data_IF_296904635942
#
_entry.id   IF_296904635942
#
_cell.length_a   1.000
_cell.length_b   1.000
_cell.length_c   1.000
_cell.angle_alpha   90.00
_cell.angle_beta   90.00
_cell.angle_gamma   90.00
#
_symmetry.space_group_name_H-M   'P 1'
#
loop_
_entity.id
_entity.type
_entity.pdbx_description
1 polymer ?
#
# COMPACT_ATOMS: atom_id res chain seq x y z
N UNK A 1 -23.77 53.45 20.35
CA UNK A 1 -22.79 53.36 20.61
C UNK A 1 -21.64 52.63 21.87
N UNK A 2 -21.45 51.46 21.41
CA UNK A 2 -20.29 50.58 22.41
C UNK A 2 -21.16 49.38 22.40
N UNK A 3 -21.51 48.00 22.05
CA UNK A 3 -20.63 47.47 22.06
C UNK A 3 -20.90 45.91 22.70
N UNK A 4 -20.49 44.97 22.17
CA UNK A 4 -20.86 43.25 22.98
C UNK A 4 -19.94 42.33 24.19
N UNK A 5 -20.79 41.97 24.98
CA UNK A 5 -20.08 41.01 25.33
C UNK A 5 -21.41 39.90 25.93
N UNK A 6 -21.44 38.67 24.99
CA UNK A 6 -21.96 37.28 24.99
C UNK A 6 -21.07 36.85 26.27
N UNK A 7 -20.97 36.29 27.36
CA UNK A 7 -20.46 35.99 28.42
C UNK A 7 -20.27 34.11 27.87
N UNK A 8 -19.65 33.99 27.11
CA UNK A 8 -19.09 31.87 27.34
C UNK A 8 -19.80 31.10 27.90
N UNK A 9 -20.54 30.26 26.91
CA UNK A 9 -20.54 29.03 27.06
C UNK A 9 -19.18 28.39 27.45
N UNK A 10 -19.57 27.32 28.67
CA UNK A 10 -18.30 26.37 28.77
C UNK A 10 -18.79 25.60 28.31
N UNK A 11 -18.60 24.38 27.43
CA UNK A 11 -19.05 23.03 27.43
C UNK A 11 -18.24 21.86 28.08
N UNK A 12 -19.15 21.43 28.86
CA UNK A 12 -18.74 20.20 30.08
C UNK A 12 -17.77 19.52 29.24
N UNK A 13 -16.47 19.26 29.35
CA UNK A 13 -15.61 18.20 29.48
C UNK A 13 -16.45 16.85 29.55
N UNK A 14 -16.67 16.08 28.26
CA UNK A 14 -16.91 14.31 28.26
C UNK A 14 -15.88 14.24 27.93
N UNK A 15 -14.63 13.58 28.99
CA UNK A 15 -13.79 13.08 28.62
C UNK A 15 -14.20 11.18 28.80
N UNK A 16 -15.02 10.44 28.55
CA UNK A 16 -15.75 9.59 28.57
C UNK A 16 -15.47 8.67 26.73
N UNK A 17 -15.32 9.82 26.05
CA UNK A 17 -15.95 9.97 24.39
C UNK A 17 -14.32 9.36 23.41
N UNK A 18 -13.57 9.92 24.35
CA UNK A 18 -12.25 9.92 23.65
C UNK A 18 -11.68 8.59 23.34
N UNK A 19 -11.34 7.65 24.33
CA UNK A 19 -10.78 6.53 24.36
C UNK A 19 -11.32 5.48 23.57
N UNK A 20 -12.65 5.02 23.71
CA UNK A 20 -13.38 3.89 22.68
C UNK A 20 -13.07 4.51 20.74
N UNK A 21 -13.57 5.60 20.91
CA UNK A 21 -13.60 6.42 19.11
C UNK A 21 -11.96 6.10 19.07
N UNK A 22 -10.96 6.37 19.98
CA UNK A 22 -9.33 6.18 19.34
C UNK A 22 -8.90 5.16 19.49
N UNK A 23 -9.90 3.65 20.28
CA UNK A 23 -9.51 2.55 19.65
C UNK A 23 -10.27 1.83 18.46
N UNK A 24 -11.35 2.74 18.53
CA UNK A 24 -12.22 1.57 16.77
C UNK A 24 -11.42 2.48 15.95
N UNK A 25 -10.85 3.90 16.05
CA UNK A 25 -10.18 4.25 14.98
C UNK A 25 -8.93 3.64 14.47
N UNK A 26 -8.02 3.12 16.35
CA UNK A 26 -6.80 2.56 15.29
C UNK A 26 -6.92 0.88 14.75
N UNK A 27 -7.80 0.11 15.29
CA UNK A 27 -8.38 -1.37 14.76
C UNK A 27 -8.41 -1.27 13.23
N UNK A 28 -9.14 -0.07 12.23
CA UNK A 28 -9.00 -0.18 10.76
C UNK A 28 -7.76 0.36 10.25
N UNK A 29 -6.73 0.97 10.73
CA UNK A 29 -5.13 1.34 10.89
C UNK A 29 -4.63 0.09 10.48
N UNK A 30 -4.34 -0.60 11.65
CA UNK A 30 -3.65 -1.87 11.79
C UNK A 30 -4.07 -3.01 11.23
N UNK A 31 -5.03 -2.80 10.97
CA UNK A 31 -5.97 -4.25 10.04
C UNK A 31 -4.99 -4.19 8.55
N UNK A 32 -5.13 -2.60 7.95
CA UNK A 32 -4.98 -2.09 6.57
C UNK A 32 -3.12 -2.42 6.85
N UNK A 33 -2.55 -1.98 8.07
CA UNK A 33 -1.11 -2.19 7.79
C UNK A 33 -0.66 -3.95 7.82
N UNK A 34 -1.58 -4.56 8.21
CA UNK A 34 -1.10 -6.07 8.25
C UNK A 34 -1.62 -6.48 7.52
N UNK A 35 -2.66 -6.30 5.98
CA UNK A 35 -2.89 -6.64 4.90
C UNK A 35 -1.94 -6.36 4.26
N UNK A 36 -1.37 -4.89 4.00
CA UNK A 36 -0.01 -4.45 3.34
C UNK A 36 0.83 -4.43 3.43
N UNK A 37 1.43 -6.11 4.37
CA UNK A 37 2.30 -6.05 4.91
C UNK A 37 2.50 -7.83 5.04
N UNK A 38 1.98 -8.32 6.04
CA UNK A 38 1.85 -9.37 6.61
C UNK A 38 1.20 -11.01 4.75
N UNK A 39 -0.15 -10.01 4.43
CA UNK A 39 -0.44 -10.93 2.90
C UNK A 39 0.75 -11.57 2.00
N UNK A 40 1.54 -10.09 1.53
CA UNK A 40 2.42 -10.25 0.36
C UNK A 40 3.78 -10.94 1.12
N UNK A 41 3.90 -10.59 2.22
CA UNK A 41 5.14 -11.42 3.05
C UNK A 41 4.72 -13.02 2.87
N UNK A 42 3.81 -13.10 3.25
CA UNK A 42 3.21 -14.57 3.47
C UNK A 42 3.40 -15.24 1.98
N UNK A 43 2.63 -14.62 0.91
CA UNK A 43 2.55 -15.48 -0.15
C UNK A 43 4.33 -15.44 -0.81
N UNK A 44 5.09 -14.50 -0.40
CA UNK A 44 6.41 -14.23 -0.61
C UNK A 44 7.68 -15.78 -0.33
N UNK A 45 7.10 -15.75 1.08
CA UNK A 45 7.73 -17.49 1.85
C UNK A 45 7.00 -18.45 1.45
N UNK A 46 5.67 -18.52 1.19
CA UNK A 46 4.82 -20.01 0.79
C UNK A 46 5.56 -20.41 -0.91
N UNK A 47 5.67 -19.26 -1.71
CA UNK A 47 6.50 -19.39 -2.82
C UNK A 47 8.08 -19.75 -3.11
N UNK A 48 8.84 -19.07 -1.82
CA UNK A 48 10.16 -19.68 -1.89
C UNK A 48 10.39 -20.66 -1.33
N UNK A 49 9.13 -21.29 -0.37
CA UNK A 49 9.41 -22.74 0.64
C UNK A 49 8.80 -23.73 -0.96
N UNK A 50 8.36 -23.31 -1.86
CA UNK A 50 7.79 -24.28 -3.40
C UNK A 50 9.30 -24.51 -3.97
N UNK A 51 9.97 -23.37 -4.28
CA UNK A 51 10.75 -23.30 -5.15
C UNK A 51 11.98 -23.84 -4.28
N UNK A 52 12.19 -23.92 -3.34
CA UNK A 52 13.51 -24.94 -2.69
C UNK A 52 12.93 -25.49 -1.46
N UNK A 53 12.68 -26.22 -1.70
CA UNK A 53 11.94 -27.96 -1.02
C UNK A 53 13.67 -28.41 -0.13
N UNK A 54 13.53 -28.35 1.19
CA UNK A 54 14.58 -28.76 1.76
C UNK A 54 13.78 -30.37 2.25
N UNK A 55 14.09 -31.05 1.08
CA UNK A 55 14.17 -32.61 1.67
C UNK A 55 14.14 -33.10 3.27
N UNK A 56 15.22 -32.32 3.98
CA UNK A 56 15.56 -33.08 5.06
C UNK A 56 14.99 -32.21 6.46
N UNK A 57 13.98 -31.44 6.66
CA UNK A 57 13.02 -30.26 7.22
C UNK A 57 11.92 -31.67 7.63
N UNK A 58 12.06 -32.31 8.51
CA UNK A 58 10.53 -33.07 9.00
C UNK A 58 10.24 -31.99 9.82
N UNK A 59 8.78 -31.60 9.62
CA UNK A 59 8.22 -30.60 10.66
C UNK A 59 8.13 -31.24 11.89
N UNK A 60 8.88 -30.50 12.85
CA UNK A 60 8.43 -31.51 14.06
C UNK A 60 6.70 -31.20 15.01
N UNK A 61 6.57 -32.16 15.29
CA UNK A 61 4.82 -32.67 15.34
C UNK A 61 4.58 -32.01 16.45
N UNK A 62 4.87 -31.04 17.55
CA UNK A 62 4.06 -29.78 18.68
C UNK A 62 4.53 -28.18 17.81
N UNK A 63 4.83 -28.21 16.67
CA UNK A 63 5.18 -26.90 15.85
C UNK A 63 4.68 -26.08 15.05
N UNK A 64 3.21 -26.62 14.85
CA UNK A 64 1.99 -26.49 14.16
C UNK A 64 1.67 -24.56 14.27
N UNK A 65 1.71 -24.33 15.49
CA UNK A 65 1.38 -23.10 16.02
C UNK A 65 2.42 -22.02 16.18
N UNK A 66 3.63 -22.24 16.56
CA UNK A 66 4.93 -21.85 16.79
C UNK A 66 5.56 -21.39 15.60
N UNK A 67 5.27 -22.55 14.45
CA UNK A 67 6.09 -22.39 12.67
C UNK A 67 5.07 -20.78 11.94
N UNK A 68 3.85 -21.26 12.63
CA UNK A 68 2.62 -20.18 12.05
C UNK A 68 2.99 -18.78 12.52
N UNK A 69 3.63 -18.76 14.19
CA UNK A 69 3.98 -17.26 14.21
C UNK A 69 5.40 -16.96 14.07
N UNK A 70 5.83 -17.53 13.58
CA UNK A 70 7.32 -17.24 13.09
C UNK A 70 7.02 -16.38 11.32
N UNK A 71 6.25 -17.62 10.57
CA UNK A 71 5.94 -17.19 9.48
C UNK A 71 5.27 -15.85 9.14
N UNK A 72 4.63 -15.59 10.42
CA UNK A 72 3.25 -14.42 10.28
C UNK A 72 4.38 -13.30 10.86
N UNK A 73 5.65 -13.45 11.59
CA UNK A 73 7.07 -12.74 11.98
C UNK A 73 7.42 -12.11 10.83
N UNK A 74 7.65 -13.41 9.83
CA UNK A 74 8.90 -12.91 8.55
C UNK A 74 8.18 -12.15 7.80
N UNK A 75 6.46 -12.72 7.61
CA UNK A 75 6.17 -12.21 6.27
C UNK A 75 5.81 -10.98 7.02
N UNK A 76 5.45 -10.27 8.03
CA UNK A 76 5.61 -8.66 8.22
C UNK A 76 6.94 -8.26 7.98
N UNK A 77 8.19 -8.65 8.73
CA UNK A 77 9.87 -8.62 8.22
C UNK A 77 9.67 -7.97 6.68
N UNK A 78 9.61 -8.97 6.58
CA UNK A 78 9.78 -9.03 4.38
C UNK A 78 9.03 -8.24 3.89
N UNK A 79 7.61 -7.46 4.20
CA UNK A 79 6.52 -6.78 3.84
C UNK A 79 7.03 -5.62 4.20
N UNK A 80 7.68 -5.31 5.32
CA UNK A 80 8.51 -3.60 6.01
C UNK A 80 9.41 -3.54 4.38
N UNK A 81 10.02 -4.60 4.58
CA UNK A 81 11.22 -4.53 3.63
C UNK A 81 10.65 -4.06 2.26
N UNK A 82 9.91 -4.65 1.30
CA UNK A 82 8.77 -4.56 0.39
C UNK A 82 8.45 -2.93 0.63
N UNK A 83 7.84 -2.50 1.58
CA UNK A 83 7.28 -1.33 1.32
C UNK A 83 8.43 0.03 1.40
N UNK A 84 9.81 -0.49 1.67
CA UNK A 84 11.19 0.32 1.44
C UNK A 84 10.83 0.75 -0.07
N UNK A 85 10.27 0.03 -0.71
CA UNK A 85 10.46 0.39 -2.78
C UNK A 85 9.46 1.02 -2.89
N UNK A 86 7.97 1.52 -1.79
CA UNK A 86 7.10 1.92 -2.02
C UNK A 86 7.57 3.53 -2.70
N UNK A 87 8.24 4.46 -2.76
CA UNK A 87 8.27 5.77 -3.40
C UNK A 87 9.28 5.41 -4.91
N UNK A 88 9.75 4.30 -5.17
CA UNK A 88 10.27 3.98 -6.19
C UNK A 88 8.65 3.58 -7.07
N UNK A 89 8.16 2.83 -7.14
CA UNK A 89 7.03 2.91 -8.02
C UNK A 89 5.84 3.68 -7.55
N UNK A 90 5.67 4.88 -6.58
CA UNK A 90 4.87 5.51 -6.79
C UNK A 90 5.31 6.77 -7.91
N UNK A 91 6.79 7.05 -8.08
CA UNK A 91 7.50 8.25 -9.09
C UNK A 91 7.33 7.29 -10.28
N UNK A 92 7.34 5.98 -10.70
CA UNK A 92 7.47 5.02 -11.56
C UNK A 92 5.92 5.18 -12.29
N UNK A 93 5.43 5.18 -11.36
CA UNK A 93 3.88 4.99 -11.91
C UNK A 93 3.55 7.04 -11.82
N UNK A 94 3.75 7.58 -11.36
CA UNK A 94 3.74 9.05 -11.94
C UNK A 94 4.41 9.28 -13.12
N UNK A 95 5.63 9.08 -13.11
CA UNK A 95 6.73 8.94 -14.93
C UNK A 95 5.75 8.30 -16.11
N UNK A 96 4.73 7.85 -15.60
CA UNK A 96 4.12 6.60 -16.55
C UNK A 96 3.23 7.73 -17.06
N UNK A 97 2.32 7.82 -15.97
CA UNK A 97 1.24 9.20 -16.32
C UNK A 97 1.54 10.38 -16.92
N UNK A 98 2.48 10.82 -16.98
CA UNK A 98 2.99 11.99 -17.22
C UNK A 98 3.79 12.07 -18.86
N UNK A 99 3.68 10.81 -19.08
CA UNK A 99 4.20 10.28 -20.46
C UNK A 99 2.80 9.64 -21.17
N UNK A 100 2.29 9.73 -20.60
CA UNK A 100 0.57 8.89 -21.33
C UNK A 100 -0.59 9.89 -21.08
N UNK A 101 -0.73 10.68 -21.88
CA UNK A 101 -1.45 12.12 -21.64
C UNK A 101 -2.92 12.24 -21.06
N UNK A 102 -3.26 10.14 -22.27
CA UNK A 102 -4.98 10.27 -21.86
C UNK A 102 -5.11 9.69 -20.50
N UNK A 103 -4.48 8.84 -20.05
CA UNK A 103 -4.20 8.72 -18.75
C UNK A 103 -3.89 9.63 -17.72
N UNK A 104 -3.24 10.39 -18.13
CA UNK A 104 -3.06 11.77 -17.05
C UNK A 104 -4.14 12.65 -16.60
N UNK A 105 -5.15 12.79 -18.02
CA UNK A 105 -6.51 13.07 -17.66
C UNK A 105 -7.49 12.05 -17.39
N UNK A 106 -7.52 11.03 -17.46
CA UNK A 106 -8.46 10.41 -16.60
C UNK A 106 -8.47 10.30 -15.54
N UNK A 107 -7.40 10.78 -14.68
CA UNK A 107 -6.90 10.85 -13.21
C UNK A 107 -6.77 12.30 -12.59
N UNK A 108 -7.21 13.29 -13.38
CA UNK A 108 -7.21 15.02 -13.39
C UNK A 108 -5.70 15.36 -12.31
N UNK A 109 -4.58 14.84 -14.12
CA UNK A 109 -3.42 15.39 -13.23
C UNK A 109 -3.18 15.93 -14.95
N UNK A 110 -3.85 16.37 -15.75
CA UNK A 110 -3.72 16.92 -17.33
C UNK A 110 -3.66 18.38 -17.48
N UNK A 111 -3.87 19.05 -16.64
CA UNK A 111 -3.67 20.48 -16.50
C UNK A 111 -2.53 20.84 -15.37
N UNK A 112 -1.88 20.32 -14.85
CA UNK A 112 -0.69 20.40 -14.00
C UNK A 112 0.46 20.59 -14.83
N UNK A 113 1.36 22.32 -14.59
CA UNK A 113 2.23 22.61 -15.78
C UNK A 113 3.47 21.35 -15.94
N UNK A 114 3.98 21.40 -16.55
CA UNK A 114 5.11 20.65 -16.52
C UNK A 114 6.31 20.55 -15.79
N UNK A 115 5.70 20.08 -14.65
CA UNK A 115 6.98 19.37 -13.29
C UNK A 115 7.02 18.31 -13.51
N UNK A 116 8.40 18.39 -12.88
CA UNK A 116 9.14 16.87 -12.82
C UNK A 116 8.38 15.88 -12.32
N UNK A 117 8.56 14.79 -12.68
CA UNK A 117 7.46 13.39 -11.36
C UNK A 117 7.97 13.45 -10.47
N UNK A 118 8.71 14.39 -10.25
CA UNK A 118 9.39 13.83 -8.52
C UNK A 118 8.74 15.21 -7.58
N UNK A 119 8.32 16.22 -8.41
CA UNK A 119 7.62 17.71 -7.80
C UNK A 119 6.06 17.32 -7.87
N UNK A 120 5.76 16.41 -8.78
CA UNK A 120 4.53 16.00 -8.59
C UNK A 120 4.29 14.81 -7.98
N UNK A 121 5.00 13.91 -7.64
CA UNK A 121 5.06 12.92 -6.65
C UNK A 121 4.65 13.82 -5.48
N UNK A 122 5.54 14.93 -5.10
CA UNK A 122 5.83 15.94 -3.61
C UNK A 122 4.45 16.58 -3.64
N UNK A 123 3.81 16.70 -4.62
CA UNK A 123 2.48 17.50 -4.38
C UNK A 123 1.51 16.77 -4.05
N UNK A 124 1.20 15.72 -4.93
CA UNK A 124 0.22 14.38 -4.37
C UNK A 124 0.39 13.57 -2.67
N UNK A 125 1.31 13.78 -2.12
CA UNK A 125 1.91 13.58 -0.77
C UNK A 125 1.06 14.54 -0.01
N UNK A 126 1.69 15.79 -0.23
CA UNK A 126 1.05 17.02 0.19
C UNK A 126 -0.70 17.40 0.03
N UNK A 127 -1.18 17.27 -0.75
CA UNK A 127 -2.73 16.91 -0.37
C UNK A 127 -3.08 15.32 -0.53
N UNK A 128 -2.44 14.56 -0.18
CA UNK A 128 -3.03 13.23 0.86
C UNK A 128 -3.36 13.60 2.47
N UNK A 129 -1.80 14.13 2.40
CA UNK A 129 -2.17 15.39 4.18
C UNK A 129 -2.77 15.86 4.77
N UNK A 130 -3.18 16.96 3.05
CA UNK A 130 -4.28 17.69 3.64
C UNK A 130 -6.19 17.51 3.93
N UNK A 131 -5.85 16.34 2.88
CA UNK A 131 -7.17 15.85 3.12
C UNK A 131 -7.73 15.14 4.23
N UNK A 132 -6.40 14.50 4.75
CA UNK A 132 -6.72 13.76 5.94
C UNK A 132 -6.33 14.53 7.31
N UNK A 133 -6.19 15.75 6.70
CA UNK A 133 -7.04 16.69 8.53
C UNK A 133 -8.04 17.26 8.02
N UNK A 134 -8.55 17.49 6.87
CA UNK A 134 -9.83 18.46 6.30
C UNK A 134 -11.05 17.35 6.85
N UNK A 135 -10.70 16.14 6.45
CA UNK A 135 -11.81 15.35 6.82
C UNK A 135 -11.92 14.04 7.04
N UNK A 136 -11.62 13.53 8.70
CA UNK A 136 -11.15 11.60 9.35
C UNK A 136 -12.00 11.08 8.13
N UNK A 137 -13.46 11.07 7.47
CA UNK A 137 -13.95 9.93 7.00
C UNK A 137 -13.21 9.68 5.34
N UNK A 138 -12.86 11.00 4.84
CA UNK A 138 -12.23 10.86 3.61
C UNK A 138 -10.81 10.22 3.63
N UNK A 139 -10.14 10.72 4.83
CA UNK A 139 -8.70 10.01 5.37
C UNK A 139 -8.60 8.88 5.66
N UNK A 140 -9.94 8.24 6.26
CA UNK A 140 -10.17 6.88 6.23
C UNK A 140 -10.13 5.65 4.90
N UNK A 141 -10.90 6.79 4.02
CA UNK A 141 -10.98 5.91 2.62
C UNK A 141 -9.65 5.81 1.94
N UNK A 142 -8.92 7.10 2.04
CA UNK A 142 -7.61 7.19 1.38
C UNK A 142 -6.59 6.29 1.83
N UNK A 143 -6.83 6.00 3.11
CA UNK A 143 -5.59 4.87 3.95
C UNK A 143 -6.03 3.64 3.53
N UNK A 144 -7.30 3.44 3.39
CA UNK A 144 -7.99 2.14 2.76
C UNK A 144 -6.97 1.99 1.38
N UNK A 145 -7.46 3.11 0.38
CA UNK A 145 -6.83 2.73 -0.81
C UNK A 145 -5.40 3.07 -1.00
N UNK A 146 -4.39 3.54 -0.11
CA UNK A 146 -2.93 2.99 0.64
C UNK A 146 -3.06 1.95 0.75
N UNK A 147 -3.75 1.37 1.25
CA UNK A 147 -3.34 -0.12 1.77
C UNK A 147 -3.21 -0.91 0.45
N UNK A 148 -4.58 -0.94 -0.33
CA UNK A 148 -4.61 -1.80 -1.01
C UNK A 148 -3.37 -1.55 -2.35
N UNK A 149 -2.91 -0.36 -2.31
CA UNK A 149 -1.82 -0.12 -3.78
C UNK A 149 -0.63 -0.41 -2.52
N UNK A 150 -0.27 -0.67 -1.50
CA UNK A 150 1.07 -1.23 -1.03
C UNK A 150 1.11 -2.38 -0.66
N UNK A 151 0.06 -3.27 -0.79
CA UNK A 151 -0.54 -4.12 -0.87
C UNK A 151 0.38 -4.99 -2.17
N UNK A 152 -0.19 -4.40 -3.27
CA UNK A 152 0.37 -4.68 -4.74
C UNK A 152 1.67 -4.09 -5.08
N UNK A 153 2.09 -3.11 -4.43
CA UNK A 153 3.22 -3.07 -4.49
C UNK A 153 4.55 -4.23 -4.28
N UNK A 154 3.81 -4.29 -2.51
CA UNK A 154 4.73 -5.33 -2.27
C UNK A 154 4.71 -7.00 -2.45
N UNK A 155 3.47 -7.23 -3.32
CA UNK A 155 3.28 -8.54 -4.16
C UNK A 155 4.60 -8.30 -5.44
N UNK A 156 4.59 -7.60 -6.11
CA UNK A 156 5.10 -6.95 -7.23
C UNK A 156 6.94 -7.14 -6.92
N UNK A 157 7.14 -6.36 -5.74
CA UNK A 157 8.20 -6.30 -5.34
C UNK A 157 8.82 -8.15 -5.06
N UNK A 158 7.89 -8.62 -3.71
CA UNK A 158 8.51 -10.04 -3.60
C UNK A 158 8.51 -10.91 -4.77
N UNK A 159 7.42 -10.60 -6.20
CA UNK A 159 7.77 -11.64 -7.20
C UNK A 159 8.85 -11.07 -8.12
N UNK A 160 9.70 -10.02 -7.78
CA UNK A 160 10.69 -9.31 -8.07
C UNK A 160 12.04 -10.36 -7.98
N UNK A 161 11.90 -10.42 -6.21
CA UNK A 161 12.66 -10.52 -5.49
C UNK A 161 13.18 -12.38 -5.39
N UNK A 162 11.80 -13.14 -5.86
CA UNK A 162 11.54 -14.67 -5.88
C UNK A 162 12.05 -14.84 -7.59
N UNK A 163 12.43 -14.17 -8.68
CA UNK A 163 13.06 -13.60 -9.73
C UNK A 163 14.64 -13.85 -9.46
N UNK A 164 14.97 -12.64 -8.69
CA UNK A 164 16.14 -12.14 -8.63
C UNK A 164 17.29 -12.95 -7.27
N UNK A 165 16.65 -14.21 -6.69
CA UNK A 165 16.82 -15.27 -6.18
C UNK A 165 17.13 -16.29 -6.87
N UNK A 166 16.20 -16.73 -8.00
CA UNK A 166 16.25 -18.05 -9.04
C UNK A 166 17.22 -17.68 -9.79
N UNK A 167 17.15 -16.27 -10.17
CA UNK A 167 19.06 -16.00 -10.89
C UNK A 167 20.50 -16.30 -10.52
N UNK A 168 20.33 -16.28 -8.91
CA UNK A 168 21.15 -16.15 -8.52
C UNK A 168 21.08 -18.08 -7.87
N UNK A 169 20.24 -18.63 -7.50
CA UNK A 169 19.97 -19.58 -6.74
C UNK A 169 19.39 -20.95 -7.94
N UNK A 170 19.77 -21.76 -8.16
CA UNK A 170 19.06 -22.69 -9.61
C UNK A 170 17.59 -23.50 -8.39
N UNK A 171 16.81 -22.95 -8.66
CA UNK A 171 15.25 -23.24 -8.25
C UNK A 171 15.07 -24.75 -8.83
N UNK A 172 14.90 -25.99 -8.21
CA UNK A 172 14.96 -27.01 -8.30
C UNK A 172 13.51 -27.76 -7.81
N UNK A 173 12.52 -26.35 -7.45
CA UNK A 173 11.27 -27.31 -7.01
C UNK A 173 10.01 -26.90 -7.99
N UNK A 174 8.55 -26.76 -7.91
CA UNK A 174 7.58 -26.97 -8.86
C UNK A 174 7.08 -25.73 -9.23
N UNK A 175 7.67 -24.74 -8.29
CA UNK A 175 7.08 -23.13 -8.69
C UNK A 175 8.56 -22.68 -9.59
N UNK A 176 9.38 -23.24 -10.38
CA UNK A 176 10.66 -22.63 -10.97
C UNK A 176 10.18 -21.81 -12.30
N UNK A 177 11.26 -20.57 -12.32
CA UNK A 177 10.58 -20.02 -13.52
C UNK A 177 10.85 -20.78 -15.02
N UNK A 178 12.09 -21.44 -14.65
CA UNK A 178 12.44 -22.27 -15.82
C UNK A 178 11.58 -23.16 -16.11
N UNK A 179 10.73 -24.07 -15.23
CA UNK A 179 9.81 -25.04 -15.88
C UNK A 179 8.57 -24.59 -15.99
N UNK A 180 8.00 -23.14 -15.74
CA UNK A 180 6.85 -22.73 -16.39
C UNK A 180 6.99 -21.69 -16.28
N UNK A 181 7.45 -20.70 -17.17
CA UNK A 181 7.83 -19.48 -17.98
C UNK A 181 6.33 -18.51 -18.22
N UNK A 182 5.60 -19.41 -18.62
CA UNK A 182 3.86 -18.83 -19.50
C UNK A 182 3.36 -18.49 -17.78
N UNK A 183 3.37 -19.35 -17.28
CA UNK A 183 2.68 -18.49 -15.98
C UNK A 183 3.30 -17.90 -15.39
N UNK A 184 4.34 -18.14 -14.94
CA UNK A 184 5.47 -16.69 -13.95
C UNK A 184 5.51 -15.60 -14.93
N UNK A 185 5.49 -15.60 -16.02
CA UNK A 185 5.17 -14.11 -16.57
C UNK A 185 3.87 -13.67 -17.07
N UNK A 186 3.14 -14.34 -16.99
CA UNK A 186 1.50 -13.83 -16.89
C UNK A 186 1.20 -13.44 -15.55
N UNK A 187 1.17 -13.60 -14.12
CA UNK A 187 1.31 -13.91 -13.00
C UNK A 187 2.11 -12.40 -12.85
N UNK A 188 3.53 -12.21 -13.30
CA UNK A 188 4.28 -11.03 -12.88
C UNK A 188 3.66 -10.02 -14.00
N UNK A 189 3.11 -10.06 -15.00
CA UNK A 189 2.12 -9.37 -15.99
C UNK A 189 0.79 -8.61 -15.42
N UNK A 190 -0.04 -9.45 -14.77
CA UNK A 190 -1.00 -9.67 -13.84
C UNK A 190 -1.02 -8.88 -12.72
N UNK A 191 0.09 -9.01 -11.82
CA UNK A 191 0.59 -8.00 -10.79
C UNK A 191 1.19 -6.43 -10.93
N UNK A 192 1.66 -6.32 -12.40
CA UNK A 192 2.15 -5.17 -13.16
C UNK A 192 0.80 -4.07 -12.88
N UNK A 193 -0.31 -5.21 -13.54
CA UNK A 193 -1.23 -3.92 -14.44
C UNK A 193 -2.07 -3.82 -13.01
N UNK A 194 -2.56 -5.07 -12.22
CA UNK A 194 -3.22 -4.37 -10.97
C UNK A 194 -2.36 -3.37 -9.74
N UNK A 195 -0.75 -3.61 -10.18
CA UNK A 195 -0.30 -2.00 -8.78
C UNK A 195 -0.82 -0.94 -9.50
N UNK A 196 -0.47 -1.04 -11.46
CA UNK A 196 -0.71 0.42 -12.40
C UNK A 196 -2.00 0.69 -11.82
N UNK A 197 -3.12 -0.26 -11.99
CA UNK A 197 -4.58 0.12 -11.92
C UNK A 197 -5.06 0.93 -10.42
N UNK A 198 -4.55 -0.29 -9.61
CA UNK A 198 -4.83 0.25 -8.31
C UNK A 198 -3.92 1.69 -7.70
N UNK A 199 -2.83 1.84 -8.26
CA UNK A 199 -2.13 3.69 -8.30
C UNK A 199 -3.15 4.66 -8.85
N UNK A 200 -3.45 4.32 -9.94
CA UNK A 200 -4.25 5.12 -10.79
C UNK A 200 -5.83 5.68 -10.41
N UNK A 201 -6.14 4.37 -9.51
CA UNK A 201 -7.39 4.32 -8.92
C UNK A 201 -7.08 5.31 -7.83
N UNK A 202 -6.28 5.52 -6.86
CA UNK A 202 -5.93 5.59 -5.57
C UNK A 202 -5.60 7.44 -6.03
N UNK A 203 -4.41 7.66 -7.06
CA UNK A 203 -4.20 8.79 -7.42
C UNK A 203 -5.48 9.70 -7.81
N UNK A 204 -6.49 9.49 -8.39
CA UNK A 204 -7.62 10.26 -9.08
C UNK A 204 -8.56 10.27 -7.48
N UNK A 205 -8.33 9.06 -6.99
CA UNK A 205 -9.13 9.31 -5.45
C UNK A 205 -8.95 10.86 -4.39
N UNK A 206 -7.16 10.97 -4.11
CA UNK A 206 -6.54 11.89 -3.69
C UNK A 206 -6.82 13.39 -4.29
N UNK A 207 -6.94 13.23 -5.86
CA UNK A 207 -7.50 14.54 -6.29
C UNK A 207 -8.71 14.76 -6.43
N UNK A 208 -9.66 13.65 -6.41
CA UNK A 208 -11.14 14.42 -6.21
C UNK A 208 -11.72 14.66 -4.67
N UNK A 209 -11.00 13.71 -3.66
CA UNK A 209 -11.16 14.09 -2.59
C UNK A 209 -10.28 15.49 -1.86
N UNK A 210 -9.44 15.84 -2.28
CA UNK A 210 -8.80 17.01 -2.47
C UNK A 210 -9.57 18.28 -3.09
N UNK A 211 -9.95 17.89 -3.97
CA UNK A 211 -10.95 18.83 -4.72
C UNK A 211 -12.18 18.94 -3.86
N UNK A 212 -12.90 18.10 -3.49
CA UNK A 212 -14.12 18.05 -2.42
C UNK A 212 -13.84 19.20 -1.21
N UNK A 213 -13.06 18.39 -0.63
CA UNK A 213 -12.45 18.64 1.35
C UNK A 213 -11.89 19.98 1.67
N UNK A 214 -11.11 20.22 0.52
CA UNK A 214 -9.81 21.44 0.88
C UNK A 214 -10.01 22.41 -0.62
N UNK A 215 -10.36 22.13 -1.47
CA UNK A 215 -10.52 23.30 -2.78
C UNK A 215 -11.96 23.91 -2.49
N UNK A 216 -12.68 23.22 -2.38
CA UNK A 216 -14.12 24.27 -1.81
C UNK A 216 -14.78 24.33 -3.71
N UNK A 217 -14.81 23.26 -4.80
CA UNK A 217 -15.53 23.44 -5.57
C UNK A 217 -16.47 22.75 -5.96
#
# INVERSE_FOLDING_TARGET
>A
MCEADKGKKEPGKSEGGSGLTSILNLIPSVYYDLIARICPGMAFWIVLAFKYPHEQLQPPDILGGALLFVLIILSYVSGIVFTGFAPLWDWLSIATLNRFRFLAALVGLADAPASSSFARWKAVTRQLDEVIQADDGAGKTLVKAMAEVSLCQNLLTGCIALALIEIGFSACGALSMAQHPGFNGFSALALLVAMYMRQMMFLGRVSHLHQLHVTGH
#
